data_IF_789738384287
#
_entry.id   IF_789738384287
#
_cell.length_a   1.000
_cell.length_b   1.000
_cell.length_c   1.000
_cell.angle_alpha   90.00
_cell.angle_beta   90.00
_cell.angle_gamma   90.00
#
_symmetry.space_group_name_H-M   'P 1'
#
loop_
_entity.id
_entity.type
_entity.pdbx_description
1 polymer ?
#
# COMPACT_ATOMS: atom_id res chain seq x y z
N UNK A 1 23.47 -7.26 0.94
CA UNK A 1 22.17 -7.07 1.55
C UNK A 1 22.03 -5.65 1.72
N UNK A 2 22.93 -4.77 2.35
CA UNK A 2 23.26 -3.14 2.81
C UNK A 2 22.74 -2.90 1.64
N UNK A 3 23.22 -2.61 0.14
CA UNK A 3 23.12 -2.07 -0.88
C UNK A 3 21.05 -2.30 -1.52
N UNK A 4 21.18 -3.79 -0.80
CA UNK A 4 19.54 -4.00 -1.25
C UNK A 4 18.43 -2.84 -0.07
N UNK A 5 18.85 -3.23 0.98
CA UNK A 5 18.13 -2.34 2.00
C UNK A 5 18.29 -0.95 1.84
N UNK A 6 19.38 -0.36 1.20
CA UNK A 6 19.52 1.00 1.10
C UNK A 6 18.48 1.59 -0.31
N UNK A 7 18.49 0.93 -1.43
CA UNK A 7 18.16 0.81 -2.72
C UNK A 7 16.83 0.52 -2.07
N UNK A 8 16.04 0.02 -1.49
CA UNK A 8 14.62 -0.73 -0.82
C UNK A 8 13.91 0.67 -0.05
N UNK A 9 14.90 1.74 0.73
CA UNK A 9 15.03 2.75 1.26
C UNK A 9 14.38 4.25 0.46
N UNK A 10 15.20 4.01 -0.54
CA UNK A 10 15.18 5.24 -1.28
C UNK A 10 13.91 4.78 -2.26
N UNK A 11 13.63 3.69 -3.02
CA UNK A 11 12.67 3.42 -3.44
C UNK A 11 11.35 3.21 -3.15
N UNK A 12 11.28 3.09 -1.55
CA UNK A 12 10.02 3.53 -0.92
C UNK A 12 9.42 5.04 -0.88
N UNK A 13 10.47 5.62 -0.37
CA UNK A 13 10.78 6.82 -0.03
C UNK A 13 10.37 7.79 -1.57
N UNK A 14 11.04 7.58 -2.61
CA UNK A 14 10.38 8.39 -3.77
C UNK A 14 9.32 7.79 -4.12
N UNK A 15 8.72 6.55 -4.21
CA UNK A 15 6.94 5.99 -4.09
C UNK A 15 6.50 7.30 -3.03
N UNK A 16 6.68 6.79 -1.88
CA UNK A 16 5.88 7.32 -0.89
C UNK A 16 5.78 9.09 -0.83
N UNK A 17 6.53 9.48 -1.09
CA UNK A 17 6.72 11.20 -2.06
C UNK A 17 5.77 11.60 -3.04
N UNK A 18 5.90 10.54 -4.02
CA UNK A 18 5.16 10.87 -5.24
C UNK A 18 3.70 10.87 -4.73
N UNK A 19 3.31 9.59 -4.07
CA UNK A 19 1.84 9.02 -3.91
C UNK A 19 1.55 10.19 -3.22
N UNK A 20 1.94 11.09 -1.97
CA UNK A 20 1.83 11.94 -1.41
C UNK A 20 1.67 13.72 -2.22
N UNK A 21 2.08 13.43 -2.91
CA UNK A 21 2.96 15.19 -3.81
C UNK A 21 1.93 15.03 -4.46
N UNK A 22 1.86 13.97 -5.75
CA UNK A 22 1.01 14.26 -7.12
C UNK A 22 -0.95 14.74 -6.88
N UNK A 23 -1.09 14.25 -5.68
CA UNK A 23 -2.86 14.60 -5.11
C UNK A 23 -2.64 16.30 -5.00
N UNK A 24 -1.74 16.28 -3.35
CA UNK A 24 -1.65 17.51 -3.14
C UNK A 24 -1.54 18.65 -4.62
N UNK A 25 -0.27 18.61 -5.41
CA UNK A 25 -0.11 19.33 -6.38
C UNK A 25 -1.37 19.19 -7.12
N UNK A 26 -2.06 18.37 -7.70
CA UNK A 26 -3.28 18.43 -8.57
C UNK A 26 -4.73 19.14 -8.19
N UNK A 27 -4.47 19.51 -6.22
CA UNK A 27 -5.62 19.92 -5.90
C UNK A 27 -5.00 21.57 -6.26
N UNK A 28 -3.71 21.65 -5.82
CA UNK A 28 -2.91 23.17 -5.66
C UNK A 28 -3.60 23.43 -6.94
N UNK A 29 -2.44 22.80 -7.81
CA UNK A 29 -1.39 23.59 -9.14
C UNK A 29 -2.80 22.93 -10.21
N UNK A 30 -4.14 22.40 -10.13
CA UNK A 30 -4.86 21.94 -11.24
C UNK A 30 -6.61 22.23 -10.61
N UNK A 31 -6.68 22.80 -9.06
CA UNK A 31 -7.91 22.88 -8.59
C UNK A 31 -8.59 21.35 -8.93
N UNK A 32 -8.24 20.19 -9.08
CA UNK A 32 -8.65 18.87 -9.23
C UNK A 32 -9.36 18.41 -8.08
N UNK A 33 -10.97 17.84 -7.77
CA UNK A 33 -11.75 17.57 -7.16
C UNK A 33 -11.69 15.88 -7.12
N UNK A 34 -12.87 15.08 -6.12
CA UNK A 34 -12.84 13.88 -5.86
C UNK A 34 -12.53 13.13 -7.24
N UNK A 35 -13.11 13.25 -8.30
CA UNK A 35 -13.32 12.69 -9.55
C UNK A 35 -11.61 12.13 -10.00
N UNK A 36 -11.12 13.55 -10.32
CA UNK A 36 -10.06 13.79 -10.73
C UNK A 36 -9.00 12.80 -10.00
N UNK A 37 -8.78 12.91 -9.09
CA UNK A 37 -7.97 12.13 -7.44
C UNK A 37 -8.51 10.87 -7.57
N UNK A 38 -9.62 10.46 -8.06
CA UNK A 38 -10.04 8.70 -8.11
C UNK A 38 -9.59 8.56 -9.29
N UNK A 39 -9.60 8.97 -10.32
CA UNK A 39 -8.83 8.70 -11.30
C UNK A 39 -7.09 8.37 -11.88
N UNK A 40 -6.87 9.48 -10.90
CA UNK A 40 -5.10 9.23 -10.75
C UNK A 40 -4.97 8.10 -9.81
N UNK A 41 -5.86 7.97 -8.86
CA UNK A 41 -5.58 6.60 -8.09
C UNK A 41 -5.57 5.78 -8.47
N UNK A 42 -6.58 5.57 -9.42
CA UNK A 42 -6.92 3.83 -10.64
C UNK A 42 -6.09 4.10 -10.97
N UNK A 43 -5.30 5.04 -11.93
CA UNK A 43 -4.09 4.70 -13.17
C UNK A 43 -2.71 4.26 -11.90
N UNK A 44 -2.36 5.26 -11.22
CA UNK A 44 -1.53 4.42 -10.10
C UNK A 44 -1.77 3.32 -9.48
N UNK A 45 -2.53 2.65 -9.54
CA UNK A 45 -2.91 1.24 -8.87
C UNK A 45 -3.72 0.58 -10.15
N UNK A 46 -3.69 0.36 -10.93
CA UNK A 46 -4.21 -0.47 -12.10
C UNK A 46 -3.37 -1.23 -12.41
N UNK A 47 -1.93 -0.80 -12.72
CA UNK A 47 -0.78 -1.57 -12.88
C UNK A 47 -0.58 -2.82 -12.08
N UNK A 48 -1.16 -2.57 -10.61
CA UNK A 48 -0.61 -3.80 -9.40
C UNK A 48 -1.87 -4.90 -10.16
N UNK A 49 -2.96 -4.54 -10.51
CA UNK A 49 -3.93 -5.59 -10.82
C UNK A 49 -3.32 -6.25 -12.50
N UNK A 50 -2.80 -5.71 -13.34
CA UNK A 50 -2.51 -5.81 -14.53
C UNK A 50 -1.38 -6.66 -14.56
N UNK A 51 -0.26 -5.90 -13.69
CA UNK A 51 1.03 -6.44 -14.07
C UNK A 51 1.45 -7.51 -13.09
N UNK A 52 0.80 -7.59 -12.23
CA UNK A 52 1.84 -8.19 -10.73
C UNK A 52 2.12 -9.79 -11.08
N UNK A 53 1.04 -10.44 -11.83
CA UNK A 53 1.61 -11.78 -12.28
C UNK A 53 2.41 -12.20 -13.50
N UNK A 54 2.46 -11.05 -14.37
CA UNK A 54 3.68 -11.25 -15.24
C UNK A 54 5.08 -10.55 -14.81
N UNK A 55 5.17 -10.03 -13.94
CA UNK A 55 6.75 -9.63 -13.41
C UNK A 55 6.73 -10.88 -12.67
N UNK A 56 6.06 -11.38 -11.56
CA UNK A 56 6.28 -12.35 -11.17
C UNK A 56 6.95 -13.32 -11.75
N UNK A 57 6.21 -13.80 -13.36
CA UNK A 57 6.76 -14.44 -14.14
C UNK A 57 8.20 -14.34 -14.89
N UNK A 58 8.22 -12.78 -15.12
CA UNK A 58 9.48 -12.45 -15.27
C UNK A 58 10.27 -12.11 -14.28
N UNK A 59 10.41 -11.89 -13.01
CA UNK A 59 11.74 -11.85 -11.98
C UNK A 59 11.72 -13.42 -11.68
N UNK A 60 11.04 -14.75 -11.83
CA UNK A 60 11.31 -15.99 -11.82
C UNK A 60 12.65 -16.66 -13.10
N UNK A 61 12.03 -15.87 -14.59
CA UNK A 61 12.92 -16.11 -15.68
C UNK A 61 13.87 -15.22 -15.88
N UNK A 62 14.34 -14.42 -15.35
CA UNK A 62 15.10 -13.24 -16.04
C UNK A 62 16.21 -13.16 -14.56
N UNK A 63 16.99 -12.02 -14.53
CA UNK A 63 17.77 -11.35 -13.48
C UNK A 63 17.07 -10.36 -12.81
N UNK A 64 16.87 -10.77 -11.33
CA UNK A 64 15.70 -9.96 -10.99
C UNK A 64 16.51 -8.58 -10.01
N UNK A 65 17.94 -8.75 -10.42
CA UNK A 65 18.39 -6.91 -10.06
C UNK A 65 18.37 -6.28 -11.67
N UNK A 66 18.52 -7.02 -12.37
CA UNK A 66 18.03 -6.16 -13.79
C UNK A 66 16.82 -5.23 -13.93
N UNK A 67 15.87 -6.56 -13.74
CA UNK A 67 14.24 -6.16 -13.61
C UNK A 67 13.82 -5.11 -12.59
N UNK A 68 14.71 -5.22 -11.38
CA UNK A 68 14.64 -4.42 -10.48
C UNK A 68 15.20 -2.77 -11.14
N UNK A 69 16.17 -3.02 -11.75
CA UNK A 69 16.83 -1.68 -12.06
C UNK A 69 16.09 -0.98 -13.07
N UNK A 70 15.82 -1.78 -14.28
CA UNK A 70 14.82 -1.42 -15.46
C UNK A 70 13.42 -0.82 -15.01
N UNK A 71 12.95 -0.97 -14.02
CA UNK A 71 11.65 -0.83 -13.05
C UNK A 71 11.68 0.57 -12.31
N UNK A 72 13.00 0.66 -11.72
CA UNK A 72 13.50 1.74 -11.42
C UNK A 72 14.02 2.88 -11.88
N UNK A 73 14.72 2.65 -13.14
CA UNK A 73 14.83 3.91 -14.58
C UNK A 73 13.74 4.09 -14.73
N UNK A 74 12.22 3.07 -14.91
CA UNK A 74 11.22 4.08 -15.91
C UNK A 74 10.49 4.56 -14.65
N UNK A 75 10.41 4.22 -13.77
CA UNK A 75 9.73 5.31 -12.29
C UNK A 75 10.40 6.61 -12.37
N UNK A 76 12.02 6.83 -12.08
CA UNK A 76 12.76 7.81 -12.14
C UNK A 76 12.49 8.78 -13.31
N UNK A 77 12.46 8.15 -14.34
CA UNK A 77 12.38 9.19 -15.77
C UNK A 77 10.78 9.50 -15.83
N UNK A 78 9.82 8.76 -15.44
CA UNK A 78 8.56 9.28 -14.77
C UNK A 78 8.14 10.55 -13.93
N UNK A 79 9.33 10.43 -13.00
CA UNK A 79 9.09 11.42 -12.07
C UNK A 79 9.81 12.84 -12.49
N UNK A 80 11.03 12.19 -13.50
CA UNK A 80 12.05 13.62 -14.07
C UNK A 80 10.85 14.25 -15.00
N UNK A 81 9.89 13.39 -16.12
CA UNK A 81 9.19 14.06 -17.06
C UNK A 81 8.20 14.67 -15.75
N UNK A 82 7.76 15.12 -14.82
CA UNK A 82 6.98 15.09 -13.71
C UNK A 82 7.77 16.56 -13.01
N UNK A 83 8.70 16.56 -12.99
CA UNK A 83 9.69 17.51 -12.57
C UNK A 83 9.53 18.85 -13.49
N UNK A 84 10.15 18.41 -14.92
CA UNK A 84 9.91 19.05 -16.12
C UNK A 84 8.92 19.76 -16.64
N UNK A 85 7.90 18.70 -16.56
CA UNK A 85 6.63 19.30 -17.01
C UNK A 85 6.06 20.33 -15.74
N UNK A 86 6.21 20.42 -14.52
CA UNK A 86 6.28 21.27 -13.32
C UNK A 86 6.62 22.52 -13.65
N UNK A 87 8.64 22.30 -13.72
CA UNK A 87 9.14 23.58 -13.97
C UNK A 87 8.58 23.96 -15.53
N UNK A 88 8.16 23.82 -16.38
CA UNK A 88 7.56 24.26 -17.44
C UNK A 88 6.48 24.82 -17.46
N UNK A 89 5.95 24.82 -16.18
CA UNK A 89 4.32 25.11 -15.97
C UNK A 89 3.43 24.41 -16.73
N UNK A 90 4.00 23.06 -17.74
CA UNK A 90 2.98 22.31 -18.26
C UNK A 90 2.15 21.10 -17.96
N UNK A 91 1.89 21.04 -16.40
CA UNK A 91 1.24 20.41 -15.84
C UNK A 91 -0.05 19.81 -16.07
N UNK A 92 -0.54 18.49 -16.32
CA UNK A 92 -2.02 18.42 -16.52
C UNK A 92 -2.43 17.12 -15.80
N UNK A 93 -3.82 17.20 -15.77
CA UNK A 93 -4.26 16.09 -14.56
C UNK A 93 -4.12 14.42 -15.78
N UNK A 94 -4.15 14.30 -16.95
CA UNK A 94 -3.75 13.75 -18.45
C UNK A 94 -2.39 13.18 -17.89
N UNK A 95 -1.61 13.95 -17.88
CA UNK A 95 -0.01 13.71 -18.22
C UNK A 95 0.46 13.27 -16.59
N UNK A 96 -0.50 13.59 -15.39
CA UNK A 96 0.26 13.25 -13.72
C UNK A 96 -0.73 11.54 -13.96
N UNK A 97 -1.67 11.47 -14.90
CA UNK A 97 -2.03 9.80 -14.71
C UNK A 97 -1.81 9.25 -15.70
N UNK A 98 -0.56 9.15 -16.53
CA UNK A 98 0.24 8.74 -17.82
C UNK A 98 0.95 8.52 -16.75
N UNK A 99 2.05 9.40 -16.19
CA UNK A 99 3.45 9.45 -15.97
C UNK A 99 3.39 8.30 -14.30
N UNK A 100 2.27 8.67 -13.95
CA UNK A 100 1.77 7.91 -12.34
C UNK A 100 1.40 6.43 -12.67
N UNK A 101 0.85 6.17 -13.31
CA UNK A 101 0.69 4.93 -14.27
C UNK A 101 2.06 4.27 -14.62
N UNK A 102 2.97 5.05 -15.40
CA UNK A 102 4.17 4.52 -15.79
C UNK A 102 5.05 4.28 -14.50
N UNK A 103 4.93 5.32 -13.65
CA UNK A 103 5.85 4.87 -12.59
C UNK A 103 5.21 3.68 -11.49
N UNK A 104 4.34 3.50 -11.37
CA UNK A 104 3.34 2.64 -10.87
C UNK A 104 3.87 1.34 -11.58
N UNK A 105 4.16 0.89 -12.79
CA UNK A 105 4.87 -0.24 -13.72
C UNK A 105 5.49 -0.72 -13.04
N UNK A 106 6.90 0.43 -12.69
CA UNK A 106 8.13 0.45 -12.28
C UNK A 106 8.08 -0.29 -10.60
N UNK A 107 7.24 0.75 -10.22
CA UNK A 107 7.16 0.56 -8.48
C UNK A 107 6.33 -1.37 -8.71
N UNK A 108 5.77 -2.01 -9.39
CA UNK A 108 4.98 -3.42 -9.56
C UNK A 108 5.64 -4.11 -9.38
N UNK A 109 7.37 -4.10 -10.62
CA UNK A 109 8.15 -5.07 -10.56
C UNK A 109 9.06 -5.02 -9.50
N UNK A 110 9.53 -3.77 -9.25
CA UNK A 110 10.36 -4.04 -8.27
C UNK A 110 9.77 -4.32 -6.78
N UNK A 111 8.87 -4.24 -6.77
CA UNK A 111 8.03 -5.05 -5.04
C UNK A 111 7.73 -6.35 -5.44
N UNK A 112 7.88 -7.20 -6.48
CA UNK A 112 7.79 -8.27 -6.53
C UNK A 112 9.18 -8.94 -7.06
N UNK A 113 10.05 -8.13 -7.07
CA UNK A 113 11.56 -8.76 -7.49
C UNK A 113 12.04 -8.34 -6.41
N UNK A 114 12.35 -7.44 -5.52
CA UNK A 114 12.95 -7.49 -4.12
C UNK A 114 12.85 -8.38 -3.54
N UNK A 115 12.19 -9.10 -2.96
CA UNK A 115 11.58 -10.02 -1.59
C UNK A 115 11.91 -11.36 -2.62
N UNK A 116 11.84 -11.52 -3.89
CA UNK A 116 12.08 -12.75 -4.60
C UNK A 116 13.93 -12.80 -4.37
N UNK A 117 14.96 -11.52 -4.94
CA UNK A 117 16.33 -11.92 -4.63
C UNK A 117 16.53 -11.88 -3.29
N UNK A 118 16.14 -11.55 -2.28
CA UNK A 118 16.62 -12.09 -0.72
C UNK A 118 17.13 -13.44 -0.48
N UNK A 119 16.19 -13.99 -1.14
CA UNK A 119 16.96 -15.46 -0.67
C UNK A 119 18.37 -15.78 -1.42
N UNK A 120 18.50 -14.89 -1.96
CA UNK A 120 20.19 -15.58 -2.88
C UNK A 120 21.29 -14.73 -2.65
N UNK A 121 21.12 -13.37 -1.63
CA UNK A 121 21.75 -12.67 -1.46
C UNK A 121 22.13 -13.13 0.05
N UNK A 122 21.54 -13.61 0.91
CA UNK A 122 21.65 -13.77 2.55
C UNK A 122 21.10 -15.44 3.13
N UNK A 123 21.82 -15.99 3.64
CA UNK A 123 22.07 -17.96 4.36
C UNK A 123 20.60 -18.16 4.74
N UNK A 124 19.70 -18.77 4.83
CA UNK A 124 18.30 -19.16 5.38
C UNK A 124 18.20 -18.73 6.70
N UNK A 125 19.00 -18.53 7.91
CA UNK A 125 19.06 -18.48 9.37
C UNK A 125 19.08 -16.99 9.27
N UNK A 126 20.01 -15.89 8.24
CA UNK A 126 19.59 -14.65 8.28
C UNK A 126 18.05 -14.03 7.68
N UNK A 127 17.49 -14.46 6.91
CA UNK A 127 16.57 -14.60 5.73
C UNK A 127 15.46 -13.64 6.91
N UNK A 128 14.95 -13.89 8.16
CA UNK A 128 14.17 -12.99 9.19
C UNK A 128 14.57 -11.68 9.60
N UNK A 129 15.90 -11.46 9.84
CA UNK A 129 16.36 -10.46 9.96
C UNK A 129 16.37 -9.49 8.90
N UNK A 130 17.16 -9.90 7.56
CA UNK A 130 17.19 -9.23 6.24
C UNK A 130 15.75 -8.83 6.02
N UNK A 131 15.04 -9.52 6.19
CA UNK A 131 13.34 -9.31 5.84
C UNK A 131 12.63 -8.15 6.77
N UNK A 132 13.13 -8.30 8.04
CA UNK A 132 13.02 -7.35 9.03
C UNK A 132 13.10 -5.70 8.90
N UNK A 133 14.72 -5.99 8.38
CA UNK A 133 15.23 -4.81 7.60
C UNK A 133 14.14 -4.18 6.58
N UNK A 134 14.25 -5.08 5.31
CA UNK A 134 13.47 -4.54 4.14
C UNK A 134 12.12 -3.45 4.77
N UNK A 135 11.52 -4.28 6.09
CA UNK A 135 10.54 -3.83 6.38
C UNK A 135 10.25 -2.39 7.04
N UNK A 136 11.50 -2.48 7.76
CA UNK A 136 12.18 -1.08 8.69
C UNK A 136 11.98 -0.57 7.60
N UNK A 137 12.86 -0.15 6.41
CA UNK A 137 12.72 0.62 5.74
C UNK A 137 11.52 1.16 5.07
N UNK A 138 10.72 0.55 4.36
CA UNK A 138 9.20 0.23 3.74
C UNK A 138 8.59 1.11 5.06
N UNK A 139 8.66 0.86 6.23
CA UNK A 139 7.67 1.83 7.44
C UNK A 139 8.42 2.71 7.36
N UNK A 140 9.20 2.75 7.46
CA UNK A 140 10.30 4.15 7.61
C UNK A 140 10.02 5.40 6.30
N UNK A 141 9.83 4.91 5.25
CA UNK A 141 8.88 5.38 4.15
C UNK A 141 7.78 6.00 4.12
N UNK A 142 7.41 5.04 4.62
CA UNK A 142 5.83 5.32 4.62
C UNK A 142 5.42 6.48 6.19
N UNK A 143 6.33 6.62 7.09
CA UNK A 143 6.21 7.59 8.10
C UNK A 143 6.83 8.94 7.68
N UNK A 144 7.90 8.87 6.59
CA UNK A 144 8.29 10.27 6.37
C UNK A 144 8.16 10.60 5.01
N UNK A 145 7.24 9.69 3.77
CA UNK A 145 6.92 10.53 2.78
C UNK A 145 5.75 11.17 2.48
N UNK A 146 5.02 11.02 3.26
CA UNK A 146 4.13 12.03 3.49
C UNK A 146 4.25 13.52 4.12
N UNK A 147 4.76 13.37 5.09
CA UNK A 147 5.76 14.36 5.72
C UNK A 147 6.22 15.38 5.36
N UNK A 148 7.44 14.87 4.29
CA UNK A 148 8.14 15.50 3.45
C UNK A 148 7.58 15.96 2.33
N UNK A 149 6.69 15.13 1.49
CA UNK A 149 6.32 15.42 0.48
C UNK A 149 5.03 16.86 0.62
N UNK A 150 4.43 16.71 1.99
CA UNK A 150 3.64 18.05 2.19
C UNK A 150 4.49 18.97 2.91
N UNK A 151 5.70 19.26 3.16
CA UNK A 151 6.43 20.19 3.77
C UNK A 151 7.09 20.61 2.50
N UNK A 152 7.50 19.93 1.54
CA UNK A 152 8.48 20.78 0.16
C UNK A 152 7.37 21.27 -0.63
N UNK A 153 6.19 20.44 -1.23
CA UNK A 153 5.10 21.34 -1.48
C UNK A 153 4.95 22.55 -1.34
N UNK A 154 4.80 22.33 0.57
CA UNK A 154 3.79 23.97 0.90
C UNK A 154 5.68 25.16 1.06
N UNK A 155 6.91 24.59 1.17
CA UNK A 155 7.46 25.06 1.05
C UNK A 155 8.34 25.64 -0.33
N UNK A 156 8.24 24.60 -0.58
CA UNK A 156 9.30 24.93 -2.59
C UNK A 156 8.65 24.86 -3.56
N UNK A 157 7.27 24.39 -3.30
CA UNK A 157 6.40 24.28 -4.50
C UNK A 157 5.98 22.99 -5.10
N UNK A 158 5.83 22.51 -5.94
CA UNK A 158 5.81 20.69 -7.10
C UNK A 158 7.10 20.06 -7.17
N UNK A 159 7.94 20.96 -7.63
CA UNK A 159 9.03 20.73 -8.23
C UNK A 159 9.95 20.50 -7.40
N UNK A 160 10.09 20.99 -5.90
CA UNK A 160 10.85 20.28 -4.70
C UNK A 160 10.58 18.70 -4.63
N UNK A 161 9.31 18.52 -4.44
CA UNK A 161 9.03 17.31 -4.37
C UNK A 161 9.45 16.06 -5.33
N UNK A 162 9.10 16.57 -6.83
CA UNK A 162 9.93 15.80 -7.72
C UNK A 162 11.21 15.66 -7.70
N UNK A 163 11.78 16.67 -7.04
CA UNK A 163 13.77 16.63 -7.63
C UNK A 163 13.78 15.49 -6.25
N UNK A 164 13.26 15.86 -5.25
CA UNK A 164 13.99 14.89 -4.32
C UNK A 164 13.58 13.21 -4.52
N UNK A 165 12.14 13.08 -4.89
CA UNK A 165 11.66 11.84 -5.50
C UNK A 165 12.79 11.37 -6.71
N UNK A 166 12.83 12.11 -7.77
CA UNK A 166 14.17 11.87 -8.65
C UNK A 166 15.38 11.21 -8.30
N UNK A 167 15.76 11.97 -7.44
CA UNK A 167 17.15 11.86 -6.82
C UNK A 167 16.77 10.71 -6.01
N UNK A 168 16.06 10.39 -5.56
CA UNK A 168 15.66 8.95 -4.43
C UNK A 168 15.77 8.05 -5.10
N UNK A 169 15.13 8.26 -6.43
CA UNK A 169 15.15 6.88 -7.40
C UNK A 169 16.29 6.80 -8.17
N UNK A 170 17.06 7.51 -8.37
CA UNK A 170 18.47 7.63 -9.34
C UNK A 170 19.48 6.96 -8.24
N UNK A 171 19.20 7.06 -6.88
CA UNK A 171 20.48 6.86 -6.22
C UNK A 171 19.96 5.16 -6.02
N UNK A 172 18.56 4.77 -5.83
CA UNK A 172 18.10 3.64 -5.82
C UNK A 172 18.87 2.79 -7.29
N UNK A 173 18.54 3.23 -8.19
CA UNK A 173 19.61 2.63 -9.33
C UNK A 173 20.68 2.60 -9.55
N UNK A 174 21.58 3.73 -8.37
CA UNK A 174 22.71 3.31 -8.54
C UNK A 174 22.93 2.49 -7.55
N UNK A 175 22.37 2.07 -6.39
CA UNK A 175 22.71 1.12 -5.42
C UNK A 175 22.29 -0.27 -6.05
N UNK A 176 21.26 -0.50 -6.85
CA UNK A 176 21.18 -2.23 -7.35
C UNK A 176 21.86 -2.29 -8.21
N UNK A 177 23.14 -1.07 -9.28
CA UNK A 177 23.84 -1.47 -10.22
C UNK A 177 25.32 -2.05 -9.14
N UNK A 178 25.28 -1.43 -8.49
CA UNK A 178 26.36 -2.15 -7.42
C UNK A 178 26.16 -3.39 -6.98
N UNK A 179 24.54 -3.87 -6.87
CA UNK A 179 24.39 -4.89 -6.15
C UNK A 179 24.55 -6.46 -7.37
N UNK A 180 25.44 -7.36 -6.66
CA UNK A 180 25.92 -8.41 -6.89
C UNK A 180 24.74 -9.81 -7.50
N UNK A 181 24.25 -10.38 -8.17
CA UNK A 181 23.02 -11.43 -7.84
C UNK A 181 23.87 -12.23 -8.77
N UNK A 182 23.89 -13.67 -7.18
CA UNK A 182 24.39 -14.55 -8.16
C UNK A 182 23.55 -15.66 -8.97
N UNK A 183 24.45 -16.53 -9.52
CA UNK A 183 24.01 -16.93 -10.51
C UNK A 183 23.10 -18.22 -9.90
N UNK A 184 22.23 -18.38 -10.76
CA UNK A 184 20.74 -19.17 -10.20
C UNK A 184 20.10 -19.74 -11.32
N UNK A 185 19.76 -21.37 -11.36
CA UNK A 185 19.15 -22.24 -11.90
C UNK A 185 17.59 -21.87 -12.15
N UNK A 186 17.33 -21.37 -12.99
CA UNK A 186 15.66 -20.82 -13.31
C UNK A 186 14.51 -22.13 -12.81
N UNK A 187 13.69 -21.79 -12.10
CA UNK A 187 12.65 -22.27 -11.54
C UNK A 187 11.67 -23.09 -12.86
N UNK A 188 11.15 -24.61 -13.17
CA UNK A 188 10.30 -25.16 -13.99
C UNK A 188 9.15 -24.16 -13.79
N UNK A 189 8.56 -23.95 -15.44
CA UNK A 189 7.50 -23.21 -15.45
C UNK A 189 6.33 -23.84 -15.17
N UNK A 190 5.96 -23.50 -14.40
CA UNK A 190 4.47 -23.45 -13.81
C UNK A 190 3.35 -22.74 -14.20
N UNK A 191 2.23 -22.80 -14.58
CA UNK A 191 1.37 -22.05 -15.55
C UNK A 191 0.97 -21.55 -14.04
N UNK A 192 0.88 -19.76 -14.40
CA UNK A 192 0.27 -19.11 -13.09
C UNK A 192 -1.30 -18.98 -12.80
N UNK A 193 -1.86 -18.90 -13.91
CA UNK A 193 -3.24 -18.75 -13.63
C UNK A 193 -3.79 -20.25 -12.90
N UNK A 194 -3.23 -21.41 -13.41
CA UNK A 194 -3.68 -22.81 -12.89
C UNK A 194 -3.43 -22.70 -11.50
N UNK A 195 -2.39 -21.85 -10.68
CA UNK A 195 -1.68 -21.93 -9.50
C UNK A 195 -2.88 -20.72 -8.98
N UNK A 196 -2.77 -19.86 -9.43
CA UNK A 196 -4.12 -18.53 -8.92
C UNK A 196 -5.21 -19.33 -8.72
N UNK A 197 -5.86 -20.23 -9.55
CA UNK A 197 -7.20 -20.92 -9.37
C UNK A 197 -7.01 -21.82 -8.20
N UNK A 198 -6.10 -22.64 -8.49
CA UNK A 198 -5.64 -23.97 -7.04
C UNK A 198 -6.53 -22.72 -5.64
N UNK A 199 -5.11 -21.95 -5.55
CA UNK A 199 -4.97 -21.43 -4.16
C UNK A 199 -6.35 -20.24 -4.24
N UNK A 200 -7.64 -20.10 -5.29
CA UNK A 200 -8.75 -19.40 -5.11
C UNK A 200 -9.73 -20.61 -4.83
N UNK A 201 -10.12 -21.75 -5.43
CA UNK A 201 -10.93 -22.81 -4.83
C UNK A 201 -10.42 -23.05 -3.27
N UNK A 202 -9.21 -23.61 -2.63
CA UNK A 202 -8.65 -23.85 -1.50
C UNK A 202 -9.17 -22.85 -0.64
N UNK A 203 -8.95 -20.93 -0.75
CA UNK A 203 -9.52 -20.32 0.05
C UNK A 203 -10.95 -19.81 -0.12
N UNK A 204 -11.68 -20.56 -0.96
CA UNK A 204 -12.82 -20.21 -0.80
C UNK A 204 -13.55 -20.85 -0.41
N UNK A 205 -13.33 -22.73 -0.39
CA UNK A 205 -13.90 -23.25 0.43
C UNK A 205 -13.48 -23.35 1.98
N UNK A 206 -12.25 -22.74 2.17
CA UNK A 206 -11.96 -22.70 3.49
C UNK A 206 -12.32 -21.40 4.38
N UNK A 207 -13.14 -22.61 5.84
CA UNK A 207 -14.20 -21.41 6.52
C UNK A 207 -12.98 -20.34 7.55
N UNK A 208 -11.67 -20.61 7.00
CA UNK A 208 -11.40 -19.06 8.14
C UNK A 208 -10.26 -18.38 6.81
N UNK A 209 -9.97 -18.83 5.78
CA UNK A 209 -9.14 -17.83 4.58
C UNK A 209 -10.68 -17.27 4.20
N UNK A 210 -11.59 -17.92 3.77
CA UNK A 210 -12.28 -16.70 3.14
C UNK A 210 -12.60 -15.26 3.90
N UNK A 211 -13.31 -15.51 4.84
CA UNK A 211 -13.59 -14.21 5.45
C UNK A 211 -12.26 -13.38 5.68
N UNK A 212 -10.98 -13.80 5.82
CA UNK A 212 -9.63 -13.12 6.12
C UNK A 212 -9.60 -12.62 4.24
N UNK A 213 -9.88 -13.37 3.62
CA UNK A 213 -9.94 -12.25 2.14
C UNK A 213 -10.88 -11.57 2.44
N UNK A 214 -11.87 -11.75 1.89
CA UNK A 214 -13.02 -10.36 1.90
C UNK A 214 -12.72 -9.54 2.47
N UNK A 215 -12.31 -9.77 4.13
CA UNK A 215 -12.46 -8.44 5.14
C UNK A 215 -11.06 -7.28 4.36
N UNK A 216 -10.19 -8.01 3.76
CA UNK A 216 -8.52 -7.55 3.34
C UNK A 216 -9.36 -7.16 2.19
N UNK A 217 -10.16 -7.59 1.16
CA UNK A 217 -10.64 -6.60 0.04
C UNK A 217 -11.36 -5.74 0.50
N UNK A 218 -12.74 -5.68 1.09
CA UNK A 218 -13.67 -4.50 1.38
C UNK A 218 -12.94 -3.46 1.88
N UNK A 219 -11.73 -4.16 3.30
CA UNK A 219 -10.55 -2.86 3.44
C UNK A 219 -9.98 -2.04 2.55
N UNK A 220 -9.62 -2.57 1.52
CA UNK A 220 -8.98 -1.70 0.16
C UNK A 220 -9.56 -1.41 -0.42
N UNK A 221 -10.87 -1.43 -0.19
CA UNK A 221 -12.17 -0.54 -1.74
C UNK A 221 -12.11 0.69 -0.74
N UNK A 222 -12.52 -0.08 0.86
CA UNK A 222 -12.57 1.09 1.78
C UNK A 222 -12.06 2.45 1.51
N UNK A 223 -10.62 2.00 2.25
CA UNK A 223 -9.29 2.81 1.85
C UNK A 223 -9.44 3.38 0.83
N UNK A 224 -9.01 2.77 -0.48
CA UNK A 224 -9.02 3.84 -1.49
C UNK A 224 -10.52 4.46 -2.08
N UNK A 225 -11.59 4.26 -1.78
CA UNK A 225 -12.55 5.48 -1.84
C UNK A 225 -12.14 6.21 -0.75
N UNK A 226 -11.84 6.38 0.54
CA UNK A 226 -11.28 7.62 1.29
C UNK A 226 -10.08 8.48 0.69
N UNK A 227 -9.14 7.72 0.04
CA UNK A 227 -7.55 8.29 -0.49
C UNK A 227 -8.35 9.02 -1.69
N UNK A 228 -8.88 8.94 -2.72
CA UNK A 228 -9.83 9.63 -3.92
C UNK A 228 -10.35 10.52 -3.44
N UNK A 229 -11.33 11.18 -1.65
CA UNK A 229 -11.50 12.28 -1.68
C UNK A 229 -10.60 12.92 -0.71
N UNK A 230 -10.09 12.33 0.27
CA UNK A 230 -9.23 12.67 1.46
C UNK A 230 -8.40 14.32 0.79
N UNK A 231 -7.23 14.55 0.22
CA UNK A 231 -6.89 15.18 -0.23
C UNK A 231 -7.76 16.62 -0.56
N UNK A 232 -8.79 16.88 -1.85
CA UNK A 232 -9.50 17.59 -1.78
C UNK A 232 -10.60 18.04 -0.50
N UNK A 233 -10.67 17.06 -0.13
CA UNK A 233 -11.83 17.38 1.64
C UNK A 233 -10.41 17.96 2.33
N UNK A 234 -9.65 17.71 2.88
CA UNK A 234 -8.75 18.36 3.69
C UNK A 234 -8.69 19.44 3.39
N UNK A 235 -8.05 19.53 2.35
CA UNK A 235 -7.58 21.04 1.55
C UNK A 235 -8.98 22.43 1.46
N UNK A 236 -9.93 21.64 1.04
CA UNK A 236 -11.51 22.76 0.65
C UNK A 236 -11.91 22.59 1.71
N UNK A 237 -12.43 21.68 2.72
CA UNK A 237 -13.52 21.46 3.62
C UNK A 237 -12.71 22.04 5.30
N UNK A 238 -11.35 21.18 5.44
CA UNK A 238 -10.52 20.97 6.76
C UNK A 238 -10.16 22.27 7.12
N UNK A 239 -9.73 23.00 5.74
CA UNK A 239 -8.61 24.18 5.61
C UNK A 239 -7.05 24.03 5.59
N UNK A 240 -6.73 22.95 5.61
CA UNK A 240 -5.48 22.41 6.02
C UNK A 240 -4.87 22.86 4.61
N UNK A 241 -3.51 23.18 4.70
CA UNK A 241 -2.54 24.06 3.59
C UNK A 241 -1.61 22.27 3.49
N UNK A 242 -0.83 22.11 2.24
CA UNK A 242 -0.36 20.70 2.25
C UNK A 242 0.90 20.31 3.12
N UNK A 243 1.28 20.94 3.81
CA UNK A 243 2.24 20.76 4.67
C UNK A 243 1.20 19.77 6.16
N UNK A 244 0.04 20.52 6.99
CA UNK A 244 -0.68 19.78 7.62
C UNK A 244 -1.60 18.75 6.78
N UNK A 245 -1.72 18.82 5.57
CA UNK A 245 -2.13 17.39 4.68
C UNK A 245 -0.82 15.93 4.65
N UNK A 246 0.21 16.92 4.37
CA UNK A 246 1.31 15.56 4.23
C UNK A 246 1.28 15.30 6.24
N UNK A 247 1.37 15.77 7.43
CA UNK A 247 1.28 15.54 8.74
C UNK A 247 0.40 14.80 8.54
N UNK A 248 -0.83 14.77 8.65
CA UNK A 248 -1.91 13.79 8.64
C UNK A 248 -1.95 12.70 7.99
N UNK A 249 -1.45 12.35 6.90
CA UNK A 249 -1.11 11.30 6.12
C UNK A 249 0.06 10.74 6.85
N UNK A 250 1.10 11.45 7.11
CA UNK A 250 2.43 10.60 8.15
C UNK A 250 1.82 9.89 9.27
N UNK A 251 0.34 10.59 9.87
CA UNK A 251 0.03 9.50 11.14
C UNK A 251 -0.14 8.11 10.50
N UNK A 252 -0.45 7.89 9.47
CA UNK A 252 -0.66 6.56 9.28
C UNK A 252 0.51 5.85 9.30
N UNK A 253 1.44 6.28 8.96
CA UNK A 253 2.84 5.30 9.45
C UNK A 253 3.55 5.74 10.58
N UNK A 254 2.97 6.40 11.30
CA UNK A 254 2.92 6.68 12.90
C UNK A 254 2.21 5.55 13.54
N UNK A 255 1.46 5.30 13.16
CA UNK A 255 0.31 4.23 13.72
C UNK A 255 0.95 2.83 13.21
N UNK A 256 1.17 2.52 12.14
CA UNK A 256 2.12 1.40 11.63
C UNK A 256 3.01 1.13 12.96
N UNK A 257 3.89 1.91 13.35
CA UNK A 257 4.87 1.76 13.86
C UNK A 257 4.85 0.92 15.34
N UNK A 258 4.15 2.19 15.78
CA UNK A 258 2.62 2.21 17.55
C UNK A 258 2.17 0.66 17.23
N UNK A 259 1.25 0.43 16.63
CA UNK A 259 1.11 -0.87 16.19
C UNK A 259 1.71 -1.97 16.48
N UNK A 260 2.66 -2.29 15.55
CA UNK A 260 3.80 -3.05 14.96
C UNK A 260 4.49 -3.59 16.54
N UNK A 261 5.00 -2.39 17.45
CA UNK A 261 5.57 -2.82 18.72
C UNK A 261 4.62 -3.18 19.66
N UNK A 262 3.24 -2.52 19.75
CA UNK A 262 2.31 -3.16 20.57
C UNK A 262 1.55 -4.59 20.23
N UNK A 263 1.66 -4.40 19.24
CA UNK A 263 1.10 -6.19 18.50
C UNK A 263 1.11 -7.65 19.24
N UNK A 264 2.32 -7.82 20.04
CA UNK A 264 2.64 -8.78 20.86
C UNK A 264 1.95 -8.60 21.80
N UNK A 265 1.98 -7.48 22.67
CA UNK A 265 1.48 -7.33 23.59
C UNK A 265 -0.11 -7.57 23.78
N UNK A 266 -0.74 -6.70 22.42
CA UNK A 266 -2.17 -6.73 22.34
C UNK A 266 -2.89 -8.36 22.16
N UNK A 267 -1.67 -9.06 21.56
CA UNK A 267 -2.73 -10.65 20.89
C UNK A 267 -1.90 -11.32 22.15
N UNK A 268 -1.01 -10.87 23.00
CA UNK A 268 -0.88 -12.00 24.55
C UNK A 268 -2.11 -11.30 25.14
N UNK A 269 -2.70 -10.51 25.49
CA UNK A 269 -3.81 -9.78 26.37
C UNK A 269 -4.86 -10.43 25.72
N UNK A 270 -5.16 -11.40 24.78
CA UNK A 270 -6.81 -11.70 24.06
C UNK A 270 -6.56 -13.02 23.48
N UNK A 271 -8.04 -13.14 23.04
CA UNK A 271 -7.38 -14.60 22.20
C UNK A 271 -7.27 -14.25 21.01
N UNK A 272 -6.52 -14.99 20.41
CA UNK A 272 -6.71 -15.33 18.97
C UNK A 272 -7.40 -14.47 18.32
N UNK A 273 -9.04 -15.26 18.10
CA UNK A 273 -9.68 -14.09 17.20
C UNK A 273 -10.04 -12.93 17.42
N UNK A 274 -10.31 -12.65 18.63
CA UNK A 274 -10.34 -11.32 19.12
C UNK A 274 -9.22 -10.49 18.61
N UNK A 275 -8.06 -11.02 18.66
CA UNK A 275 -6.50 -10.33 17.98
C UNK A 275 -7.41 -9.71 16.98
N UNK A 276 -7.74 -11.22 15.96
CA UNK A 276 -7.43 -11.03 14.51
C UNK A 276 -9.00 -9.38 14.15
N UNK A 277 -9.74 -9.99 15.04
CA UNK A 277 -11.09 -8.78 15.06
C UNK A 277 -10.77 -7.25 15.55
N UNK A 278 -10.03 -7.48 16.27
CA UNK A 278 -9.70 -5.66 16.50
C UNK A 278 -9.04 -4.87 15.64
N UNK A 279 -8.23 -4.99 14.35
CA UNK A 279 -7.66 -4.27 13.92
C UNK A 279 -8.27 -3.76 12.83
N UNK A 280 -10.22 -4.63 12.42
CA UNK A 280 -11.00 -4.12 11.48
C UNK A 280 -11.81 -3.07 12.60
N UNK A 281 -12.22 -3.16 13.85
CA UNK A 281 -12.57 -2.24 14.57
C UNK A 281 -11.90 -0.99 14.32
N UNK A 282 -10.92 -1.28 14.59
CA UNK A 282 -9.92 -0.24 14.91
C UNK A 282 -9.74 0.49 13.66
N UNK A 283 -10.09 0.27 12.27
CA UNK A 283 -10.10 1.04 11.06
C UNK A 283 -11.95 1.47 11.48
N UNK A 284 -13.12 0.67 11.68
CA UNK A 284 -13.79 1.53 12.27
C UNK A 284 -13.90 2.70 13.08
N UNK A 285 -13.60 2.85 13.69
CA UNK A 285 -13.02 3.47 14.65
C UNK A 285 -12.54 5.06 14.12
N UNK A 286 -11.63 4.82 12.81
CA UNK A 286 -10.76 5.30 12.57
C UNK A 286 -11.19 6.07 11.43
N UNK A 287 -12.25 5.66 10.68
CA UNK A 287 -13.28 6.42 9.45
C UNK A 287 -14.27 6.99 10.46
N UNK A 288 -14.78 6.75 11.93
CA UNK A 288 -15.52 7.29 12.55
C UNK A 288 -15.54 8.68 12.93
N UNK A 289 -13.93 8.33 13.30
CA UNK A 289 -13.56 10.18 13.25
C UNK A 289 -13.08 10.91 12.78
N UNK A 290 -12.99 10.20 10.94
CA UNK A 290 -12.71 11.23 9.65
C UNK A 290 -14.20 11.85 9.38
N UNK A 291 -15.18 10.87 9.64
CA UNK A 291 -16.23 11.28 9.31
C UNK A 291 -17.21 12.38 10.21
N UNK A 292 -16.53 11.74 11.83
CA UNK A 292 -16.75 12.84 12.36
C UNK A 292 -16.40 14.52 12.14
N UNK A 293 -15.31 14.58 11.64
CA UNK A 293 -14.28 16.05 11.03
C UNK A 293 -15.56 16.48 10.07
N UNK A 294 -16.39 16.35 9.54
CA UNK A 294 -18.01 16.75 8.85
C UNK A 294 -18.53 17.68 9.73
N UNK A 295 -18.69 17.33 11.14
CA UNK A 295 -19.49 18.27 12.03
C UNK A 295 -18.68 18.93 12.73
N UNK A 296 -17.04 18.85 13.24
CA UNK A 296 -15.78 19.28 13.32
C UNK A 296 -14.60 19.61 12.72
N UNK A 297 -14.52 20.47 11.99
CA UNK A 297 -13.61 20.53 11.19
C UNK A 297 -12.24 20.61 11.50
N UNK A 298 -11.30 19.46 12.12
CA UNK A 298 -10.89 19.71 13.09
C UNK A 298 -9.11 18.65 12.05
N UNK A 299 -8.27 19.12 11.31
CA UNK A 299 -6.73 18.23 11.16
C UNK A 299 -6.55 17.50 12.42
N UNK A 300 -6.65 17.58 13.78
CA UNK A 300 -6.17 16.93 14.80
C UNK A 300 -6.88 15.16 14.84
N UNK A 301 -8.39 15.71 14.42
CA UNK A 301 -9.11 14.50 14.54
C UNK A 301 -9.09 13.95 12.90
N UNK A 302 -8.59 14.35 12.06
CA UNK A 302 -8.00 13.47 10.42
C UNK A 302 -6.93 13.46 10.93
N UNK A 303 -5.71 13.85 11.09
CA UNK A 303 -4.45 12.89 12.29
C UNK A 303 -4.21 12.07 12.45
N UNK A 304 -5.27 11.94 14.10
CA UNK A 304 -5.97 10.97 14.54
C UNK A 304 -6.56 9.51 14.22
N UNK A 305 -7.15 9.82 13.14
CA UNK A 305 -7.70 9.38 12.25
C UNK A 305 -7.07 8.41 11.35
N UNK A 306 -6.23 8.81 10.61
CA UNK A 306 -4.96 8.65 10.39
C UNK A 306 -4.52 7.69 11.07
N UNK A 307 -3.57 7.72 12.12
CA UNK A 307 -2.79 7.26 13.09
C UNK A 307 -3.71 5.54 13.72
N UNK A 308 -4.79 6.09 13.09
CA UNK A 308 -5.59 4.81 13.75
C UNK A 308 -5.85 3.59 12.46
N UNK A 309 -5.87 4.21 11.74
CA UNK A 309 -5.62 3.63 10.48
C UNK A 309 -4.36 2.96 10.26
N UNK A 310 -3.27 3.58 10.53
CA UNK A 310 -2.19 2.25 10.74
C UNK A 310 -1.93 2.35 11.92
N UNK A 311 -2.27 1.98 13.30
CA UNK A 311 -2.47 1.36 14.07
C UNK A 311 -3.09 -0.08 14.10
N UNK A 312 -4.48 -0.59 13.50
CA UNK A 312 -5.20 -1.03 14.16
C UNK A 312 -4.76 -2.29 12.79
N UNK A 313 -4.33 -2.00 11.71
CA UNK A 313 -4.29 -2.94 10.48
C UNK A 313 -3.14 -3.27 10.54
N UNK A 314 -2.16 -2.78 10.94
CA UNK A 314 -1.09 -3.85 11.23
C UNK A 314 -1.09 -4.87 12.11
N UNK A 315 -1.68 -4.75 13.34
CA UNK A 315 -1.98 -6.20 13.97
C UNK A 315 -3.10 -6.95 13.48
N UNK A 316 -4.05 -6.46 12.51
CA UNK A 316 -4.68 -7.49 11.90
C UNK A 316 -3.45 -7.97 10.64
N UNK A 317 -3.28 -7.32 9.79
CA UNK A 317 -1.91 -7.70 9.08
C UNK A 317 -0.89 -9.00 9.18
N UNK A 318 -0.42 -8.79 10.95
CA UNK A 318 0.17 -10.14 11.55
C UNK A 318 -0.73 -10.98 11.99
N UNK A 319 -1.44 -10.96 12.49
CA UNK A 319 -2.59 -12.24 12.76
C UNK A 319 -2.99 -12.92 12.03
N UNK A 320 -3.57 -12.14 10.58
CA UNK A 320 -4.53 -12.67 9.70
C UNK A 320 -3.37 -13.51 8.75
N UNK A 321 -1.73 -12.35 8.74
CA UNK A 321 -1.15 -13.50 8.04
C UNK A 321 -0.30 -14.80 8.72
N UNK A 322 -0.19 -14.73 10.11
CA UNK A 322 -0.33 -15.70 10.80
C UNK A 322 -0.95 -17.35 10.70
N UNK A 323 -2.23 -16.74 10.84
CA UNK A 323 -3.23 -17.31 10.99
C UNK A 323 -3.78 -17.95 9.25
N UNK A 324 -3.23 -17.36 8.13
CA UNK A 324 -3.14 -18.23 6.71
C UNK A 324 -1.95 -18.72 6.53
N UNK A 325 -0.90 -18.38 6.93
CA UNK A 325 0.41 -19.65 6.91
C UNK A 325 0.16 -21.06 7.75
N UNK A 326 -0.24 -20.99 9.07
CA UNK A 326 -0.90 -21.98 10.04
C UNK A 326 -1.65 -22.96 9.25
N UNK A 327 -2.52 -22.60 8.54
CA UNK A 327 -4.18 -23.23 8.23
C UNK A 327 -3.70 -23.54 6.65
N UNK A 328 -2.89 -23.38 6.01
CA UNK A 328 -2.35 -23.65 4.45
C UNK A 328 -1.73 -24.48 4.41
N UNK A 329 -1.96 -25.83 3.46
CA UNK A 329 -0.56 -26.69 3.52
C UNK A 329 0.26 -25.87 2.52
N UNK A 330 1.66 -26.95 3.26
CA UNK A 330 2.86 -25.96 2.57
C UNK A 330 3.12 -25.93 1.14
N UNK A 331 2.33 -26.70 0.19
CA UNK A 331 2.49 -26.65 -0.91
C UNK A 331 1.47 -26.01 -1.31
N UNK A 332 0.52 -25.73 -0.80
CA UNK A 332 -0.52 -24.54 -1.57
C UNK A 332 -0.03 -23.06 -1.08
N UNK A 333 0.90 -22.93 -0.05
CA UNK A 333 1.06 -21.84 0.36
C UNK A 333 0.68 -20.26 -0.47
N UNK A 334 2.48 -20.61 -1.65
CA UNK A 334 2.63 -20.13 -2.45
C UNK A 334 1.06 -19.59 -3.37
N UNK A 335 0.48 -20.50 -3.71
CA UNK A 335 -0.57 -20.41 -4.59
C UNK A 335 -2.03 -19.55 -3.58
N UNK A 336 -1.67 -19.35 -2.58
CA UNK A 336 -2.77 -18.91 -1.51
C UNK A 336 -2.16 -17.26 -1.13
N UNK A 337 -0.92 -16.96 -1.13
CA UNK A 337 -0.21 -16.04 -0.77
C UNK A 337 -0.79 -15.33 -2.32
N UNK A 338 -0.62 -15.58 -3.41
CA UNK A 338 -0.46 -15.18 -4.62
C UNK A 338 -1.62 -14.59 -5.03
N UNK A 339 -3.22 -15.48 -4.45
CA UNK A 339 -4.02 -15.29 -4.91
C UNK A 339 -4.67 -14.34 -3.76
N UNK A 340 -4.51 -13.86 -2.23
CA UNK A 340 -4.38 -13.02 -1.65
C UNK A 340 -3.93 -11.64 -2.18
N UNK A 341 -2.58 -11.80 -2.57
CA UNK A 341 -2.12 -10.31 -3.21
C UNK A 341 -2.73 -9.84 -4.52
N UNK A 342 -3.06 -10.85 -5.65
CA UNK A 342 -3.76 -10.61 -6.47
C UNK A 342 -5.57 -9.70 -6.08
N UNK A 343 -5.98 -10.58 -5.04
CA UNK A 343 -7.31 -10.34 -4.76
C UNK A 343 -7.21 -8.63 -3.90
N UNK A 344 -6.33 -8.40 -3.28
CA UNK A 344 -6.00 -7.28 -2.81
C UNK A 344 -5.45 -6.43 -3.66
N UNK A 345 -4.67 -6.33 -4.27
CA UNK A 345 -4.43 -5.37 -5.16
C UNK A 345 -4.98 -4.83 -6.00
N UNK A 346 -6.01 -5.92 -7.15
CA UNK A 346 -7.23 -5.58 -7.67
C UNK A 346 -8.26 -4.85 -7.26
N UNK A 347 -8.61 -4.71 -5.34
CA UNK A 347 -9.51 -3.42 -5.17
C UNK A 347 -8.97 -2.19 -5.00
N UNK A 348 -7.72 -2.38 -5.34
CA UNK A 348 -7.12 -0.86 -5.18
C UNK A 348 -7.96 -0.31 -6.13
N UNK A 349 -7.34 -0.85 -7.55
CA UNK A 349 -8.20 0.20 -8.64
C UNK A 349 -9.87 0.53 -8.51
N UNK A 350 -10.58 -0.41 -7.95
CA UNK A 350 -11.90 -0.44 -7.82
C UNK A 350 -12.66 0.29 -6.57
N UNK A 351 -11.85 0.62 -5.72
CA UNK A 351 -12.04 1.52 -4.92
C UNK A 351 -11.25 2.85 -5.26
N UNK A 352 -10.44 3.39 -6.06
CA UNK A 352 -10.34 4.61 -6.13
C UNK A 352 -11.04 4.98 -7.54
N UNK A 353 -11.15 4.09 -8.68
CA UNK A 353 -12.49 4.63 -9.43
C UNK A 353 -13.80 4.66 -9.09
N UNK A 354 -14.55 4.09 -7.65
CA UNK A 354 -15.53 3.89 -7.04
C UNK A 354 -15.46 5.49 -6.39
N UNK A 355 -14.66 5.62 -5.33
CA UNK A 355 -14.10 7.12 -4.86
C UNK A 355 -14.21 7.84 -5.64
N UNK A 356 -13.57 8.17 -6.94
CA UNK A 356 -13.61 9.05 -8.23
C UNK A 356 -14.92 9.50 -8.27
N UNK A 357 -15.80 8.27 -8.90
CA UNK A 357 -17.17 8.13 -9.24
C UNK A 357 -18.20 8.92 -8.22
N UNK A 358 -18.14 8.44 -6.98
CA UNK A 358 -19.04 8.77 -5.83
C UNK A 358 -18.53 10.39 -5.88
N UNK A 359 -17.40 10.69 -5.24
CA UNK A 359 -16.99 12.04 -5.26
C UNK A 359 -17.28 12.78 -6.38
N UNK A 360 -17.06 12.35 -7.54
CA UNK A 360 -17.68 13.48 -8.58
C UNK A 360 -19.06 13.91 -8.64
N UNK A 361 -20.18 12.98 -8.39
CA UNK A 361 -21.45 13.32 -8.74
C UNK A 361 -22.01 13.52 -6.98
N UNK A 362 -21.72 13.36 -5.82
CA UNK A 362 -22.10 13.42 -4.32
C UNK A 362 -20.84 14.06 -3.45
N UNK A 363 -20.10 14.20 -4.27
CA UNK A 363 -18.84 15.01 -3.74
C UNK A 363 -18.43 14.33 -2.14
N UNK A 364 -17.24 14.93 -1.28
CA UNK A 364 -16.21 14.15 -0.65
C UNK A 364 -16.90 14.01 0.75
N UNK A 365 -18.09 14.39 0.95
CA UNK A 365 -18.74 13.87 2.36
C UNK A 365 -19.33 12.62 2.21
N UNK A 366 -19.77 12.06 0.57
CA UNK A 366 -20.55 10.95 0.03
C UNK A 366 -19.35 9.63 0.15
N UNK A 367 -17.96 10.51 -0.20
CA UNK A 367 -17.22 9.15 0.01
C UNK A 367 -17.09 8.80 1.20
N UNK A 368 -16.83 9.70 2.13
CA UNK A 368 -16.26 9.28 3.61
C UNK A 368 -17.67 8.37 4.30
N UNK A 369 -19.20 8.76 4.09
CA UNK A 369 -20.07 7.78 4.54
C UNK A 369 -19.86 6.38 3.41
N UNK A 370 -19.59 6.48 2.13
CA UNK A 370 -19.59 5.26 1.64
C UNK A 370 -18.08 4.76 2.62
N UNK A 371 -17.36 5.06 2.39
CA UNK A 371 -15.77 4.27 2.83
C UNK A 371 -16.05 3.47 4.24
N UNK A 372 -17.15 4.68 4.99
CA UNK A 372 -17.18 4.07 6.39
C UNK A 372 -18.05 2.92 6.55
N UNK A 373 -19.11 2.79 5.47
CA UNK A 373 -19.69 1.68 5.19
C UNK A 373 -19.13 0.34 4.87
N UNK A 374 -18.14 0.81 3.93
CA UNK A 374 -16.75 -0.43 3.39
C UNK A 374 -16.11 -1.14 4.60
N UNK A 375 -15.86 0.26 5.51
CA UNK A 375 -15.21 -0.57 7.01
C UNK A 375 -16.15 -0.75 7.95
N UNK A 376 -17.25 -0.95 7.82
CA UNK A 376 -18.05 -1.45 8.95
C UNK A 376 -18.66 -2.96 7.83
N UNK A 377 -18.62 -2.39 7.12
CA UNK A 377 -19.00 -4.24 6.16
C UNK A 377 -18.05 -4.79 6.40
N UNK A 378 -16.58 -4.87 6.43
CA UNK A 378 -15.36 -5.59 6.48
C UNK A 378 -15.29 -6.00 7.87
N UNK A 379 -15.57 -5.26 8.84
CA UNK A 379 -15.71 -5.67 10.56
C UNK A 379 -16.44 -6.95 10.85
N UNK A 380 -18.40 -6.28 9.81
CA UNK A 380 -19.09 -7.45 10.20
C UNK A 380 -18.78 -8.71 9.58
N UNK A 381 -18.06 -8.86 8.55
CA UNK A 381 -17.58 -10.15 7.97
C UNK A 381 -16.78 -11.06 8.64
N UNK A 382 -15.52 -10.42 9.27
CA UNK A 382 -14.76 -10.90 10.41
C UNK A 382 -15.24 -11.30 11.59
N UNK A 383 -16.02 -10.37 11.91
CA UNK A 383 -17.31 -10.44 12.85
C UNK A 383 -17.71 -11.58 13.28
N UNK A 384 -18.85 -11.71 12.10
CA UNK A 384 -19.53 -12.81 11.98
C UNK A 384 -19.26 -14.44 11.44
N UNK A 385 -17.10 -14.58 10.66
CA UNK A 385 -16.97 -15.66 10.45
C UNK A 385 -16.35 -16.29 12.05
N UNK A 386 -16.20 -17.63 11.62
CA UNK A 386 -15.58 -18.57 12.68
C UNK A 386 -13.81 -17.72 13.49
N UNK A 387 -13.65 -17.39 12.51
CA UNK A 387 -12.46 -16.53 12.92
C UNK A 387 -12.38 -16.12 14.14
N UNK A 388 -13.66 -15.38 14.76
CA UNK A 388 -13.84 -14.46 15.72
C UNK A 388 -13.84 -15.57 17.09
N UNK A 389 -14.13 -16.88 17.03
CA UNK A 389 -14.27 -17.67 18.43
C UNK A 389 -12.84 -18.40 18.59
N UNK A 390 -12.04 -18.54 17.45
CA UNK A 390 -10.75 -19.03 17.92
C UNK A 390 -10.23 -18.59 19.38
N UNK A 391 -9.64 -19.35 20.55
CA UNK A 391 -9.01 -19.23 21.62
C UNK A 391 -7.57 -19.34 21.28
N UNK A 392 -7.27 -19.95 20.65
CA UNK A 392 -5.69 -19.82 20.30
C UNK A 392 -5.42 -20.64 18.44
N UNK A 393 -4.37 -19.85 17.87
CA UNK A 393 -4.27 -20.05 16.32
C UNK A 393 -4.03 -21.82 16.43
N UNK A 394 -5.15 -22.61 15.65
CA UNK A 394 -5.07 -23.76 15.22
C UNK A 394 -3.80 -24.14 14.86
N UNK A 395 -3.42 -25.67 14.92
CA UNK A 395 -2.73 -26.19 14.61
C UNK A 395 -2.46 -26.45 13.05
N UNK A 396 -1.16 -26.55 12.69
CA UNK A 396 -0.83 -26.55 11.06
C UNK A 396 -1.53 -28.09 11.28
N UNK A 397 -2.28 -28.07 10.03
CA UNK A 397 -2.56 -29.34 8.86
C UNK A 397 -1.10 -30.58 8.89
N UNK A 398 -1.29 -31.61 9.61
CA UNK A 398 -0.54 -32.61 9.03
C UNK A 398 -0.19 -32.73 7.46
#
# INVERSE_FOLDING_TARGET
LRALVASNLAAQSAEQLSLAAVPIVAVLALGAGPGEIGALATAQTLPFLLLALPFGLWADRSSRRWLMVGCELLRGLSLLVMLVAALAGQLSLELLALLGFIGAVGTVGYSVAAPALLPALVPPAALAQANGRLELARSAAFAAGPALAGALVAWAGASAAFVLATLLSASAVALLWRLHEPARTPAAPRHPLVELRDGALLVWQHALLRPILLTAVAWNIAWFVLQAAYVPYAMRALGLDAGAVGLTLAGYGAGMVAGALLAPRLVAAMSFGRAVVFGPLVSVAAMAAMVATLRWPQGVLAGASFFLFGFGPIVWTITSTTLRQTVTPGAMLGRVSAMFLTANMGARPLGAALGGLVGAHWGEAACLWLALAGFVLQAVVIAASPVRVLPHLPATPA
#
